data_IF_233246048951
#
_entry.id   IF_233246048951
#
_cell.length_a   1.000
_cell.length_b   1.000
_cell.length_c   1.000
_cell.angle_alpha   90.00
_cell.angle_beta   90.00
_cell.angle_gamma   90.00
#
_symmetry.space_group_name_H-M   'P 1'
#
loop_
_entity.id
_entity.type
_entity.pdbx_description
1 polymer ?
#
# COMPACT_ATOMS: atom_id res chain seq x y z
N UNK A 1 -8.71 17.72 6.94
CA UNK A 1 -8.55 18.21 5.50
C UNK A 1 -8.43 16.50 5.03
N UNK A 2 -9.33 16.59 3.42
CA UNK A 2 -8.74 14.82 2.72
C UNK A 2 -7.99 15.33 1.96
N UNK A 3 -6.44 14.57 1.81
CA UNK A 3 -6.16 14.72 0.75
C UNK A 3 -5.90 13.62 0.18
N UNK A 4 -5.86 13.60 -1.77
CA UNK A 4 -5.71 12.19 -1.97
C UNK A 4 -4.32 12.65 -2.88
N UNK A 5 -4.03 11.18 -3.31
CA UNK A 5 -2.76 10.98 -4.25
C UNK A 5 -2.27 9.85 -5.29
N UNK A 6 -2.12 10.21 -6.02
CA UNK A 6 -2.28 8.56 -7.13
C UNK A 6 -0.71 8.53 -6.53
N UNK A 7 -0.49 7.16 -6.42
CA UNK A 7 0.95 6.70 -5.97
C UNK A 7 1.17 4.83 -6.67
N UNK A 8 2.37 4.78 -7.15
CA UNK A 8 2.88 3.99 -7.88
C UNK A 8 3.84 3.05 -7.14
N UNK A 9 3.47 2.28 -6.41
CA UNK A 9 4.45 1.16 -5.63
C UNK A 9 5.74 0.95 -6.20
N UNK A 10 6.76 1.12 -4.96
CA UNK A 10 8.23 1.44 -5.51
C UNK A 10 8.67 -0.63 -4.97
N UNK A 11 8.96 -1.24 -6.02
CA UNK A 11 9.77 -2.64 -5.95
C UNK A 11 10.97 -2.21 -5.20
N UNK A 12 11.49 -2.84 -4.09
CA UNK A 12 12.73 -3.25 -3.25
C UNK A 12 12.83 -4.37 -3.47
N UNK A 13 14.78 -4.45 -3.38
CA UNK A 13 15.15 -5.88 -3.39
C UNK A 13 16.42 -5.88 -2.38
N UNK A 14 16.12 -6.63 -1.01
CA UNK A 14 17.11 -6.48 -0.07
C UNK A 14 17.83 -7.83 -0.27
N UNK A 15 19.30 -8.12 -0.40
CA UNK A 15 19.87 -9.34 0.23
C UNK A 15 20.24 -9.55 1.89
N UNK A 16 20.32 -10.26 2.61
CA UNK A 16 20.72 -10.88 3.42
C UNK A 16 21.37 -11.87 3.63
N UNK A 17 22.43 -11.88 4.19
CA UNK A 17 23.71 -12.55 3.86
C UNK A 17 23.53 -13.47 5.83
N UNK A 18 23.02 -14.56 6.25
CA UNK A 18 22.86 -15.42 6.75
C UNK A 18 23.50 -16.77 7.37
N UNK A 19 24.78 -16.46 7.64
CA UNK A 19 25.44 -18.17 8.01
C UNK A 19 25.72 -18.36 6.79
N UNK A 20 26.53 -17.84 6.06
CA UNK A 20 26.97 -17.97 4.26
C UNK A 20 25.56 -18.53 3.82
N UNK A 21 24.66 -18.48 4.07
CA UNK A 21 23.24 -18.83 3.39
C UNK A 21 22.90 -17.23 2.64
N UNK A 22 22.74 -16.55 1.70
CA UNK A 22 21.85 -15.31 0.50
C UNK A 22 20.87 -15.62 0.60
N UNK A 23 19.99 -15.25 1.16
CA UNK A 23 18.46 -14.60 1.04
C UNK A 23 18.27 -13.60 0.24
N UNK A 24 17.22 -13.35 -0.77
CA UNK A 24 17.32 -11.81 -1.70
C UNK A 24 15.03 -12.33 -0.83
N UNK A 25 14.90 -10.80 -0.39
CA UNK A 25 13.78 -10.63 -0.32
C UNK A 25 13.21 -9.06 -1.25
N UNK A 26 11.61 -9.54 -1.94
CA UNK A 26 11.15 -8.42 -2.65
C UNK A 26 9.84 -7.96 -1.77
N UNK A 27 10.23 -6.87 -1.96
CA UNK A 27 9.24 -5.78 -1.08
C UNK A 27 8.83 -4.65 -1.72
N UNK A 28 7.79 -4.29 -1.50
CA UNK A 28 7.16 -3.42 -1.68
C UNK A 28 6.67 -1.96 -1.12
N UNK A 29 7.11 -0.93 -1.33
CA UNK A 29 6.35 0.38 -0.22
C UNK A 29 5.42 1.58 -1.46
N UNK A 30 5.01 2.53 -0.60
CA UNK A 30 4.31 3.35 -1.01
C UNK A 30 5.25 4.51 -0.21
N UNK A 31 4.57 6.09 -0.58
CA UNK A 31 5.25 7.20 0.03
C UNK A 31 4.85 7.23 1.33
N UNK A 32 5.69 7.57 2.11
CA UNK A 32 5.99 7.26 3.83
C UNK A 32 6.23 5.94 4.54
N UNK A 33 7.16 5.46 3.56
CA UNK A 33 7.96 3.40 3.41
C UNK A 33 6.45 3.05 3.85
N UNK A 34 5.18 3.34 3.80
CA UNK A 34 4.41 1.95 4.11
C UNK A 34 4.46 0.34 2.66
N UNK A 35 4.93 -0.10 3.82
CA UNK A 35 4.51 -1.48 3.13
C UNK A 35 3.85 -1.75 2.82
N UNK A 36 3.67 -2.81 1.20
CA UNK A 36 2.38 -3.60 0.64
C UNK A 36 2.72 -4.74 0.56
N UNK A 37 2.26 -5.84 0.97
CA UNK A 37 2.56 -7.59 0.63
C UNK A 37 2.63 -7.60 -0.57
N UNK A 38 3.24 -8.53 -1.51
CA UNK A 38 3.70 -9.03 -2.70
C UNK A 38 2.16 -9.66 -3.20
N UNK A 39 1.53 -10.33 -2.48
CA UNK A 39 0.32 -11.37 -2.87
C UNK A 39 -0.77 -9.66 -3.45
N UNK A 40 -0.76 -8.35 -2.59
CA UNK A 40 -1.69 -7.50 -2.78
C UNK A 40 -1.26 -6.33 -4.61
N UNK A 41 -0.21 -6.84 -4.24
CA UNK A 41 0.73 -6.05 -5.41
C UNK A 41 0.66 -7.24 -6.90
N UNK A 42 0.24 -8.61 -6.61
CA UNK A 42 0.39 -9.58 -7.70
C UNK A 42 -1.52 -9.36 -8.30
N UNK A 43 -2.03 -9.29 -7.17
CA UNK A 43 -3.71 -8.90 -7.80
C UNK A 43 -4.67 -7.80 -7.80
N UNK A 44 -3.55 -6.37 -7.71
CA UNK A 44 -4.58 -5.55 -7.76
C UNK A 44 -3.26 -4.86 -8.50
N UNK A 45 -1.87 -5.10 -9.31
CA UNK A 45 -1.11 -3.71 -9.45
C UNK A 45 -0.31 -3.32 -8.77
N UNK A 46 0.49 -2.08 -9.09
CA UNK A 46 1.35 -1.41 -8.70
C UNK A 46 0.84 0.16 -8.29
N UNK A 47 -0.64 0.26 -8.79
CA UNK A 47 -1.44 1.52 -9.01
C UNK A 47 -2.17 1.55 -7.51
N UNK A 48 -1.77 2.90 -6.98
CA UNK A 48 -2.66 2.98 -5.62
C UNK A 48 -3.16 4.52 -5.73
N UNK A 49 -4.05 4.68 -4.55
CA UNK A 49 -4.59 6.16 -4.67
C UNK A 49 -4.05 5.86 -2.81
N UNK A 50 -3.44 7.36 -2.59
CA UNK A 50 -3.23 6.99 -0.89
C UNK A 50 -4.03 8.42 -0.72
N UNK A 51 -5.16 8.01 0.31
CA UNK A 51 -5.58 9.05 0.98
C UNK A 51 -5.42 9.41 2.20
N UNK A 52 -5.48 10.60 2.66
CA UNK A 52 -4.91 10.86 3.80
C UNK A 52 -5.61 12.37 4.53
N UNK A 53 -6.72 11.70 5.81
CA UNK A 53 -7.69 12.22 6.27
C UNK A 53 -6.66 13.15 7.86
N UNK A 54 -6.07 14.44 7.75
CA UNK A 54 -5.64 15.24 8.45
C UNK A 54 -6.16 15.78 9.66
N UNK A 55 -7.42 15.56 9.59
CA UNK A 55 -8.49 15.53 11.11
C UNK A 55 -8.47 14.09 11.59
N UNK A 56 -8.57 13.01 11.01
CA UNK A 56 -8.73 11.84 12.01
C UNK A 56 -6.71 11.03 12.33
N UNK A 57 -6.35 11.94 11.38
CA UNK A 57 -5.17 10.95 11.41
C UNK A 57 -5.08 9.26 10.37
N UNK A 58 -6.36 9.39 10.07
CA UNK A 58 -6.29 7.71 9.31
C UNK A 58 -5.84 8.43 7.44
N UNK A 59 -4.80 6.33 6.96
CA UNK A 59 -4.49 6.83 5.95
C UNK A 59 -4.65 5.45 5.20
N UNK A 60 -5.47 5.51 4.12
CA UNK A 60 -6.22 4.77 3.95
C UNK A 60 -5.38 4.80 2.02
N UNK A 61 -5.39 3.43 1.97
CA UNK A 61 -4.34 3.14 0.63
C UNK A 61 -5.60 2.23 -0.24
N UNK A 62 -5.84 2.62 -1.43
CA UNK A 62 -6.78 1.61 -2.21
C UNK A 62 -5.95 1.54 -3.54
N UNK A 63 -6.05 0.05 -4.10
CA UNK A 63 -6.00 0.05 -5.13
C UNK A 63 -6.35 0.45 -6.53
N UNK A 64 -6.04 1.07 -7.46
CA UNK A 64 -6.75 1.89 -8.68
C UNK A 64 -7.66 0.91 -9.24
N UNK A 65 -7.56 -0.09 -9.93
CA UNK A 65 -8.21 -0.88 -10.38
C UNK A 65 -9.85 -1.32 -10.19
N UNK A 66 -9.84 -1.07 -8.35
CA UNK A 66 -10.80 -0.91 -7.47
C UNK A 66 -11.64 0.78 -7.65
N UNK A 67 -10.98 1.53 -8.45
CA UNK A 67 -11.75 2.85 -8.00
C UNK A 67 -12.54 3.25 -8.36
N UNK A 68 -13.49 2.07 -9.79
CA UNK A 68 -14.69 2.08 -9.74
C UNK A 68 -15.89 1.41 -9.18
N UNK A 69 -14.96 0.47 -8.20
CA UNK A 69 -16.14 0.03 -7.00
C UNK A 69 -15.95 0.93 -5.51
N UNK A 70 -14.83 1.72 -5.38
CA UNK A 70 -14.44 2.40 -4.34
C UNK A 70 -15.97 3.24 -3.57
N UNK A 71 -16.87 3.40 -4.89
CA UNK A 71 -17.83 4.32 -3.78
C UNK A 71 -18.99 3.47 -2.43
N UNK A 72 -18.17 2.53 -2.17
CA UNK A 72 -18.83 1.30 -0.72
C UNK A 72 -17.36 1.03 -0.33
N UNK A 73 -16.71 1.85 -0.19
CA UNK A 73 -15.14 1.68 0.90
C UNK A 73 -14.81 3.03 1.55
N UNK A 74 -16.37 3.47 2.54
CA UNK A 74 -15.71 4.13 3.14
C UNK A 74 -14.37 3.75 4.53
N UNK A 75 -13.66 4.43 5.03
CA UNK A 75 -12.09 4.51 5.09
C UNK A 75 -12.22 5.72 6.34
N UNK A 76 -12.19 4.86 7.95
CA UNK A 76 -11.33 3.45 8.31
C UNK A 76 -12.69 2.87 7.96
N UNK A 77 -12.63 1.26 7.13
CA UNK A 77 -13.57 0.31 7.11
C UNK A 77 -14.16 -0.06 8.37
N UNK A 78 -16.05 0.27 7.93
CA UNK A 78 -16.67 0.54 9.31
C UNK A 78 -16.74 -1.02 10.18
N UNK A 79 -15.84 -2.12 10.01
CA UNK A 79 -15.67 -3.00 11.19
C UNK A 79 -14.22 -3.28 11.67
N UNK A 80 -13.29 -1.99 11.40
CA UNK A 80 -12.39 -1.75 12.55
C UNK A 80 -12.38 -0.99 13.52
N UNK A 81 -13.61 -1.63 14.21
CA UNK A 81 -13.84 -1.16 15.72
C UNK A 81 -13.06 -2.15 16.73
#
# INVERSE_FOLDING_TARGET
MVRDRKVRAKELKGRKDINGKSYEYEYYTLPLNLYVKKHIIEKFGKDFIVEIDDNSGVICIKPKPLESLIGIAQCPAPWAK
#
